data_IF_352443316960
#
_entry.id   IF_352443316960
#
_cell.length_a   1.000
_cell.length_b   1.000
_cell.length_c   1.000
_cell.angle_alpha   90.00
_cell.angle_beta   90.00
_cell.angle_gamma   90.00
#
_symmetry.space_group_name_H-M   'P 1'
#
loop_
_entity.id
_entity.type
_entity.pdbx_description
1 polymer ?
#
# COMPACT_ATOMS: atom_id res chain seq x y z
N UNK A 1 -8.08 -10.93 -1.22
CA UNK A 1 -8.42 -9.76 -1.21
C UNK A 1 -9.66 -9.40 -2.17
N UNK A 2 -10.92 -8.98 -1.64
CA UNK A 2 -11.71 -8.11 -2.64
C UNK A 2 -11.08 -6.84 -3.12
N UNK A 3 -10.74 -6.42 -4.70
CA UNK A 3 -10.19 -5.20 -5.34
C UNK A 3 -10.43 -4.31 -4.33
N UNK A 4 -11.84 -3.66 -4.24
CA UNK A 4 -12.68 -2.50 -3.31
C UNK A 4 -12.22 -2.62 -1.99
N UNK A 5 -11.83 -3.61 -0.96
CA UNK A 5 -11.51 -3.68 0.35
C UNK A 5 -9.88 -2.87 0.46
N UNK A 6 -9.28 -3.50 -0.70
CA UNK A 6 -7.65 -2.82 -0.94
C UNK A 6 -7.48 -1.19 -1.09
N UNK A 7 -8.50 -0.77 -2.00
CA UNK A 7 -8.71 -0.23 -2.63
C UNK A 7 -9.19 1.06 -1.52
N UNK A 8 -10.51 0.64 -0.53
CA UNK A 8 -10.92 1.43 0.79
C UNK A 8 -9.65 1.15 1.49
N UNK A 9 -8.78 0.49 2.21
CA UNK A 9 -7.85 0.55 3.09
C UNK A 9 -6.86 1.71 2.61
N UNK A 10 -6.50 1.72 1.76
CA UNK A 10 -5.36 2.69 0.58
C UNK A 10 -5.74 4.33 0.66
N UNK A 11 -7.29 4.18 0.39
CA UNK A 11 -7.84 5.86 0.72
C UNK A 11 -8.08 6.19 1.82
N UNK A 12 -8.32 5.42 3.05
CA UNK A 12 -8.50 5.85 4.50
C UNK A 12 -6.56 6.06 4.73
N UNK A 13 -5.89 5.62 4.57
CA UNK A 13 -4.01 5.73 4.84
C UNK A 13 -3.94 7.26 4.05
N UNK A 14 -4.16 7.65 2.97
CA UNK A 14 -3.90 8.50 1.90
C UNK A 14 -4.65 9.80 2.62
N UNK A 15 -5.90 9.83 2.92
CA UNK A 15 -6.84 10.94 3.81
C UNK A 15 -6.28 10.90 5.18
N UNK A 16 -5.79 9.71 5.66
CA UNK A 16 -5.44 10.25 7.15
C UNK A 16 -4.07 10.93 6.90
N UNK A 17 -3.13 10.35 5.85
CA UNK A 17 -1.96 11.13 5.88
C UNK A 17 -1.91 12.93 5.47
N UNK A 18 -3.02 13.40 4.75
CA UNK A 18 -3.42 14.44 4.17
C UNK A 18 -4.04 15.14 5.26
N UNK A 19 -3.94 14.91 6.36
CA UNK A 19 -4.40 15.65 7.72
C UNK A 19 -2.85 16.32 8.08
N UNK A 20 -3.06 17.72 8.64
CA UNK A 20 -1.74 18.62 9.34
C UNK A 20 -1.18 17.90 10.46
N UNK A 21 -0.39 16.56 11.00
CA UNK A 21 0.00 16.17 11.74
C UNK A 21 1.16 14.90 10.69
N UNK A 22 0.63 14.43 9.40
CA UNK A 22 1.60 13.65 8.69
C UNK A 22 2.94 14.37 8.56
N UNK A 23 4.14 13.90 9.39
CA UNK A 23 5.57 14.69 8.65
C UNK A 23 5.87 14.41 7.61
N UNK A 24 5.31 13.53 6.46
CA UNK A 24 5.96 12.94 5.88
C UNK A 24 5.33 12.62 4.68
N UNK A 25 4.71 14.06 3.85
CA UNK A 25 4.28 13.80 2.31
C UNK A 25 5.46 14.65 1.43
N UNK A 26 6.03 14.02 0.34
CA UNK A 26 6.27 15.15 -0.85
C UNK A 26 5.29 15.36 -1.61
N UNK A 27 5.46 16.70 -1.65
CA UNK A 27 5.09 17.53 -2.96
C UNK A 27 4.63 17.05 -4.25
N UNK A 28 3.44 16.97 -4.79
CA UNK A 28 2.90 16.68 -6.13
C UNK A 28 4.45 16.72 -6.79
N UNK A 29 4.70 15.81 -7.78
CA UNK A 29 6.11 15.83 -8.58
C UNK A 29 5.73 14.53 -9.21
N UNK A 30 6.32 14.46 -10.78
CA UNK A 30 6.28 13.43 -12.04
C UNK A 30 7.02 12.25 -11.02
N UNK A 31 6.78 11.59 -11.41
CA UNK A 31 8.11 10.15 -10.83
C UNK A 31 8.67 9.64 -12.14
N UNK A 32 9.82 9.42 -11.87
CA UNK A 32 11.18 9.59 -13.31
C UNK A 32 11.77 8.59 -12.45
N UNK A 33 12.60 7.80 -13.27
CA UNK A 33 13.51 6.31 -12.70
C UNK A 33 14.55 7.48 -12.30
N UNK A 34 15.02 8.69 -12.48
CA UNK A 34 16.14 9.83 -11.87
C UNK A 34 15.63 9.54 -10.55
N UNK A 35 14.55 10.32 -9.84
CA UNK A 35 13.97 10.84 -8.72
C UNK A 35 13.08 9.74 -7.76
N UNK A 36 12.77 8.87 -8.12
CA UNK A 36 11.92 7.61 -7.44
C UNK A 36 12.95 6.85 -6.23
N UNK A 37 14.18 6.34 -6.64
CA UNK A 37 14.36 5.98 -5.50
C UNK A 37 15.07 7.24 -4.44
N UNK A 38 15.38 8.39 -5.10
CA UNK A 38 15.66 9.32 -4.34
C UNK A 38 14.47 9.98 -2.60
N UNK A 39 13.33 9.83 -4.05
CA UNK A 39 12.03 9.81 -2.93
C UNK A 39 12.02 9.01 -2.32
N UNK A 40 11.93 8.19 -2.58
CA UNK A 40 11.88 6.40 -1.31
C UNK A 40 12.58 6.83 0.12
N UNK A 41 13.56 7.42 -0.61
CA UNK A 41 14.86 7.48 1.15
C UNK A 41 14.11 8.61 1.53
N UNK A 42 13.87 9.86 1.02
CA UNK A 42 13.49 11.21 1.35
C UNK A 42 12.25 10.78 2.58
N UNK A 43 11.22 9.88 1.87
CA UNK A 43 10.09 9.71 2.44
C UNK A 43 10.68 8.45 3.56
N UNK A 44 11.68 7.45 3.33
CA UNK A 44 11.89 6.44 4.72
C UNK A 44 12.62 7.16 5.61
N UNK A 45 13.39 7.92 5.23
CA UNK A 45 14.17 9.03 6.24
C UNK A 45 13.66 9.64 7.12
N UNK A 46 11.98 10.61 6.35
CA UNK A 46 11.87 11.09 7.49
C UNK A 46 10.40 10.46 8.46
N UNK A 47 10.42 8.80 8.04
CA UNK A 47 9.42 7.94 9.11
C UNK A 47 10.61 7.69 10.11
N UNK A 48 11.95 7.80 9.78
CA UNK A 48 12.90 7.69 10.56
C UNK A 48 13.24 8.79 11.69
N UNK A 49 13.36 9.86 10.94
CA UNK A 49 13.39 10.84 12.06
C UNK A 49 12.28 11.59 12.61
N UNK A 50 10.94 11.38 11.99
CA UNK A 50 10.14 11.25 12.79
C UNK A 50 9.65 10.20 14.16
N UNK A 51 10.75 9.55 14.68
CA UNK A 51 10.90 8.19 15.57
C UNK A 51 9.96 7.36 15.28
N UNK A 52 9.60 7.24 13.64
CA UNK A 52 8.45 6.12 13.37
C UNK A 52 9.66 5.01 13.42
N UNK A 53 8.59 3.72 13.67
CA UNK A 53 9.16 2.12 13.72
C UNK A 53 10.17 2.07 12.45
N UNK A 54 11.39 1.37 12.67
CA UNK A 54 12.21 0.94 12.27
C UNK A 54 12.18 -0.32 11.12
N UNK A 55 11.56 -1.29 11.73
CA UNK A 55 11.26 -2.92 11.37
C UNK A 55 10.06 -2.90 10.75
N UNK A 56 9.59 -3.71 10.10
CA UNK A 56 8.37 -4.15 9.30
C UNK A 56 8.05 -2.76 8.72
N UNK A 57 8.54 -2.25 7.75
CA UNK A 57 7.73 -1.10 6.94
C UNK A 57 7.52 -1.81 5.59
N UNK A 58 6.69 -1.21 5.26
CA UNK A 58 5.67 -1.85 4.11
C UNK A 58 5.72 -0.66 3.23
N UNK A 59 6.40 -0.98 1.52
CA UNK A 59 6.11 0.06 0.55
C UNK A 59 5.26 -0.28 -0.61
N UNK A 60 4.08 0.16 -0.65
CA UNK A 60 2.73 0.15 -1.87
C UNK A 60 3.27 0.93 -2.76
N UNK A 61 3.68 0.16 -3.55
CA UNK A 61 3.86 0.95 -5.52
C UNK A 61 2.96 0.36 -6.13
N UNK A 62 3.35 1.55 -6.87
CA UNK A 62 2.12 1.21 -8.38
C UNK A 62 3.08 0.31 -9.41
N UNK A 63 2.86 -0.36 -10.30
CA UNK A 63 3.70 -0.96 -11.41
C UNK A 63 4.82 0.08 -12.00
N UNK A 64 4.00 1.32 -12.17
CA UNK A 64 5.30 2.62 -12.77
C UNK A 64 6.47 3.00 -12.03
N UNK A 65 5.89 2.94 -10.67
CA UNK A 65 6.96 3.35 -9.63
C UNK A 65 7.81 2.31 -9.46
N UNK A 66 7.27 1.01 -9.69
CA UNK A 66 8.14 -0.05 -9.08
C UNK A 66 9.51 -0.15 -10.65
N UNK A 67 8.59 0.17 -11.52
CA UNK A 67 9.71 0.20 -12.78
C UNK A 67 10.94 0.98 -12.68
N UNK A 68 10.53 2.11 -12.18
CA UNK A 68 10.97 3.26 -12.01
C UNK A 68 12.30 3.16 -10.84
N UNK A 69 11.75 2.32 -10.02
CA UNK A 69 12.81 2.06 -9.06
C UNK A 69 13.98 1.05 -9.43
N UNK A 70 13.52 0.04 -9.80
CA UNK A 70 14.56 -1.06 -10.65
C UNK A 70 15.59 -0.23 -11.76
N UNK A 71 15.24 0.78 -12.55
CA UNK A 71 15.74 1.51 -13.17
C UNK A 71 16.83 2.57 -12.55
N UNK A 72 16.90 2.53 -11.60
CA UNK A 72 17.42 3.41 -10.57
C UNK A 72 19.41 2.74 -10.09
N UNK A 73 19.98 3.21 -10.38
CA UNK A 73 20.93 2.92 -9.92
C UNK A 73 21.60 2.29 -8.72
N UNK A 74 20.79 2.91 -7.61
CA UNK A 74 20.66 2.33 -6.21
C UNK A 74 20.19 1.12 -5.77
N UNK A 75 19.19 0.69 -6.96
CA UNK A 75 18.43 -0.28 -6.63
C UNK A 75 19.40 -1.75 -6.45
N UNK A 76 19.68 -2.44 -5.33
CA UNK A 76 19.78 -3.32 -5.13
C UNK A 76 18.83 -4.59 -4.51
N UNK A 77 18.93 -5.21 -5.79
CA UNK A 77 17.83 -6.16 -5.53
C UNK A 77 18.45 -7.50 -4.65
N UNK A 78 18.25 -7.62 -3.67
CA UNK A 78 18.79 -8.58 -2.37
C UNK A 78 18.45 -9.76 -3.31
N UNK A 79 19.46 -10.39 -3.72
CA UNK A 79 19.00 -11.58 -4.74
C UNK A 79 18.72 -13.16 -4.20
N UNK A 80 18.96 -13.26 -2.97
CA UNK A 80 18.96 -14.43 -2.30
C UNK A 80 18.11 -14.83 -1.31
N UNK A 81 16.84 -13.54 -1.10
CA UNK A 81 16.04 -13.94 -0.78
C UNK A 81 14.34 -14.44 -1.70
N UNK A 82 14.72 -14.57 -2.27
CA UNK A 82 13.96 -14.45 -4.30
C UNK A 82 12.62 -15.75 -3.52
N UNK A 83 13.21 -17.11 -3.06
CA UNK A 83 12.44 -18.15 -2.93
C UNK A 83 11.14 -17.87 -1.53
N UNK A 84 11.04 -17.16 -0.96
CA UNK A 84 10.36 -16.95 0.39
C UNK A 84 9.76 -15.59 0.08
N UNK A 85 9.90 -14.42 -0.57
CA UNK A 85 9.22 -13.34 -0.72
C UNK A 85 8.06 -13.65 -1.77
N UNK A 86 8.02 -14.51 -2.54
CA UNK A 86 7.48 -14.82 -3.87
C UNK A 86 6.02 -15.23 -2.84
N UNK A 87 6.37 -15.90 -1.77
CA UNK A 87 5.35 -16.86 -1.22
C UNK A 87 3.68 -16.21 -0.22
N UNK A 88 4.87 -14.56 0.01
CA UNK A 88 4.36 -13.55 1.00
C UNK A 88 3.64 -12.46 -0.09
N UNK A 89 3.89 -12.36 -1.12
CA UNK A 89 3.42 -11.06 -2.81
C UNK A 89 4.47 -9.85 -2.12
N UNK A 90 5.59 -10.05 -1.57
CA UNK A 90 6.50 -8.82 -1.78
C UNK A 90 7.46 -9.30 -2.96
N UNK A 91 7.78 -8.37 -3.40
CA UNK A 91 8.53 -8.31 -5.02
C UNK A 91 9.50 -7.97 -4.70
N UNK A 92 10.33 -7.67 -3.57
CA UNK A 92 11.15 -7.26 -3.16
C UNK A 92 11.86 -6.58 -1.92
N UNK A 93 12.87 -6.09 -1.27
CA UNK A 93 13.51 -5.20 -0.42
C UNK A 93 14.16 -4.39 -0.67
N UNK A 94 14.03 -3.02 -0.32
CA UNK A 94 14.64 -1.61 -0.33
C UNK A 94 14.96 -1.06 0.93
N UNK A 95 16.45 -1.27 1.10
CA UNK A 95 17.12 -0.46 2.82
C UNK A 95 16.45 -0.92 4.17
N UNK A 96 15.77 -2.43 3.86
CA UNK A 96 14.85 -3.09 4.82
C UNK A 96 13.60 -2.52 5.13
N UNK A 97 13.15 -1.96 3.57
CA UNK A 97 11.12 -2.08 3.65
C UNK A 97 11.02 -3.30 2.66
N UNK A 98 10.09 -3.59 3.08
CA UNK A 98 9.47 -4.44 2.08
C UNK A 98 8.42 -4.00 1.04
N UNK A 99 8.74 -4.36 -0.27
CA UNK A 99 8.12 -3.53 -1.49
C UNK A 99 6.77 -4.35 -1.91
N UNK A 100 5.40 -3.68 -2.14
CA UNK A 100 4.70 -4.98 -2.43
C UNK A 100 3.64 -3.65 -3.53
N UNK A 101 3.57 -4.79 -4.50
CA UNK A 101 3.20 -3.66 -6.20
C UNK A 101 1.40 -4.09 -6.26
N UNK A 102 1.39 -3.15 -5.99
CA UNK A 102 -0.63 -2.57 -6.48
C UNK A 102 -1.00 -1.77 -7.87
N UNK A 103 -2.02 -2.80 -8.03
CA UNK A 103 -2.55 -1.92 -9.50
C UNK A 103 -2.88 -0.83 -9.00
N UNK A 104 -3.02 0.26 -10.04
CA UNK A 104 -3.32 1.66 -10.15
C UNK A 104 -4.30 1.84 -9.84
N UNK A 105 -5.03 0.92 -10.63
CA UNK A 105 -6.72 1.30 -10.16
C UNK A 105 -7.52 0.78 -8.91
N UNK A 106 -6.39 0.46 -7.86
CA UNK A 106 -6.50 0.44 -6.34
C UNK A 106 -6.03 1.73 -5.88
N UNK A 107 -4.83 2.19 -6.46
CA UNK A 107 -4.26 3.17 -5.67
C UNK A 107 -5.21 4.85 -5.34
N UNK A 108 -5.31 5.21 -4.21
CA UNK A 108 -5.52 6.63 -4.38
C UNK A 108 -5.39 7.75 -5.55
N UNK A 109 -6.32 8.14 -6.06
CA UNK A 109 -5.76 9.36 -6.87
C UNK A 109 -4.61 9.86 -6.89
N UNK A 110 -4.10 10.02 -7.60
CA UNK A 110 -2.28 10.47 -8.01
C UNK A 110 -1.49 10.10 -6.95
N UNK A 111 -1.87 9.49 -6.05
CA UNK A 111 -0.49 8.43 -5.74
C UNK A 111 -0.18 6.93 -5.95
N UNK A 112 1.62 6.96 -5.73
CA UNK A 112 1.86 5.71 -6.19
C UNK A 112 3.14 5.41 -5.52
N UNK A 113 3.20 6.11 -4.39
CA UNK A 113 3.96 5.36 -3.39
C UNK A 113 3.35 5.76 -2.57
N UNK A 114 3.28 4.72 -1.30
CA UNK A 114 3.24 4.95 0.35
C UNK A 114 3.57 4.03 0.80
N UNK A 115 4.72 4.55 2.17
CA UNK A 115 5.38 4.00 3.08
C UNK A 115 4.39 3.66 4.30
N UNK A 116 4.15 2.48 5.07
CA UNK A 116 3.19 2.59 6.39
C UNK A 116 3.92 1.43 6.93
N UNK A 117 3.60 1.19 8.12
CA UNK A 117 3.75 0.01 8.85
C UNK A 117 2.21 -0.15 9.81
N UNK A 118 2.20 -1.62 9.71
CA UNK A 118 1.33 -3.00 10.11
C UNK A 118 0.37 -1.84 11.13
N UNK A 119 0.94 -1.24 12.26
CA UNK A 119 0.72 -0.93 13.34
C UNK A 119 -0.25 0.51 13.09
N UNK A 120 0.11 0.99 11.97
CA UNK A 120 -0.92 2.52 11.72
C UNK A 120 -2.15 2.16 11.42
N UNK A 121 -2.49 0.61 11.05
CA UNK A 121 -4.25 0.80 10.48
C UNK A 121 -4.83 -0.46 11.16
N UNK A 122 -5.90 -0.46 11.91
CA UNK A 122 -6.48 -1.62 12.40
C UNK A 122 -7.69 -1.83 11.11
N UNK A 123 -7.74 -2.73 10.37
CA UNK A 123 -8.83 -3.14 9.04
C UNK A 123 -9.52 -4.02 9.03
N UNK A 124 -10.90 -4.17 10.34
CA UNK A 124 -11.34 -5.42 10.70
C UNK A 124 -12.48 -5.71 9.10
N UNK A 125 -12.35 -6.84 9.27
CA UNK A 125 -13.52 -7.22 8.02
C UNK A 125 -13.92 -8.59 8.96
N UNK A 126 -15.51 -8.63 8.16
CA UNK A 126 -15.96 -10.14 8.50
C UNK A 126 -17.35 -10.37 7.29
N UNK A 127 -17.19 -11.51 6.97
CA UNK A 127 -18.24 -12.21 6.32
C UNK A 127 -19.26 -12.22 7.15
N UNK A 128 -20.02 -11.33 6.36
CA UNK A 128 -21.84 -11.23 7.90
C UNK A 128 -22.94 -11.95 7.41
N UNK A 129 -23.62 -12.28 6.15
CA UNK A 129 -24.29 -12.90 5.32
C UNK A 129 -23.73 -13.76 4.40
N UNK A 130 -24.10 -14.97 4.17
CA UNK A 130 -23.81 -16.00 2.48
C UNK A 130 -25.36 -16.82 2.61
N UNK A 131 -26.00 -16.30 1.67
CA UNK A 131 -26.85 -17.00 0.48
C UNK A 131 -26.93 -17.20 -0.30
N UNK A 132 -27.05 -18.70 -0.59
CA UNK A 132 -27.13 -19.92 -2.09
C UNK A 132 -28.20 -20.34 -2.21
N UNK A 133 -28.65 -19.40 -3.64
CA UNK A 133 -29.57 -20.07 -4.40
C UNK A 133 -29.16 -20.71 -5.21
N UNK A 134 -30.20 -22.21 -5.58
CA UNK A 134 -30.34 -23.18 -6.79
C UNK A 134 -31.07 -22.39 -7.19
N UNK A 135 -30.75 -22.48 -9.12
CA UNK A 135 -31.61 -22.44 -9.72
C UNK A 135 -32.21 -20.81 -9.62
N UNK A 136 -31.80 -19.75 -9.27
CA UNK A 136 -32.38 -18.68 -9.09
C UNK A 136 -33.16 -17.80 -10.48
N UNK A 137 -34.14 -17.29 -10.57
CA UNK A 137 -34.87 -16.54 -11.51
C UNK A 137 -33.61 -16.04 -12.58
N UNK A 138 -33.35 -16.28 -13.70
CA UNK A 138 -32.75 -15.70 -14.70
C UNK A 138 -31.06 -16.48 -14.62
N UNK A 139 -31.07 -17.48 -13.47
CA UNK A 139 -29.76 -18.01 -13.75
C UNK A 139 -29.59 -19.83 -14.02
N UNK A 140 -29.03 -20.28 -14.36
CA UNK A 140 -29.22 -21.47 -14.13
C UNK A 140 -27.65 -21.82 -13.85
N UNK A 141 -28.22 -23.01 -12.78
CA UNK A 141 -26.66 -23.47 -11.46
C UNK A 141 -27.08 -22.46 -10.01
N UNK A 142 -25.92 -22.09 -9.65
CA UNK A 142 -25.92 -21.64 -7.97
C UNK A 142 -25.83 -20.28 -8.12
N UNK A 143 -26.64 -19.13 -7.77
CA UNK A 143 -26.25 -17.86 -7.40
C UNK A 143 -25.70 -17.86 -5.83
N UNK A 144 -24.71 -17.08 -5.56
CA UNK A 144 -24.38 -16.64 -4.28
C UNK A 144 -24.67 -15.22 -4.28
N UNK A 145 -25.43 -14.74 -3.09
CA UNK A 145 -24.82 -13.75 -2.71
C UNK A 145 -24.20 -13.77 -1.22
N UNK A 146 -23.40 -12.94 -1.42
CA UNK A 146 -22.59 -12.27 0.13
C UNK A 146 -22.86 -10.91 0.79
N UNK A 147 -22.87 -10.41 1.85
CA UNK A 147 -22.25 -9.36 2.82
C UNK A 147 -20.99 -9.65 3.28
N UNK A 148 -20.14 -8.40 2.94
CA UNK A 148 -19.02 -8.33 3.89
C UNK A 148 -18.71 -7.17 4.29
N UNK A 149 -18.98 -6.95 5.55
CA UNK A 149 -18.54 -5.70 6.35
C UNK A 149 -16.87 -5.57 6.22
N UNK A 150 -16.62 -4.60 6.06
CA UNK A 150 -15.30 -4.27 6.15
C UNK A 150 -14.74 -2.64 6.64
N UNK A 151 -13.81 -2.32 6.98
CA UNK A 151 -13.76 -1.34 7.63
C UNK A 151 -12.02 -0.53 7.69
N UNK A 152 -11.81 0.84 8.03
CA UNK A 152 -9.91 1.03 8.20
C UNK A 152 -9.64 2.18 9.57
N UNK A 153 -9.71 1.63 10.29
CA UNK A 153 -9.47 2.69 11.17
C UNK A 153 -7.91 3.14 11.26
N UNK A 154 -7.37 4.56 11.28
CA UNK A 154 -6.04 4.80 10.61
C UNK A 154 -5.59 5.39 12.17
N UNK A 155 -4.47 4.71 13.25
CA UNK A 155 -4.19 5.52 14.50
C UNK A 155 -3.89 6.82 14.01
N UNK A 156 -3.96 8.02 14.58
CA UNK A 156 -3.69 9.38 14.24
C UNK A 156 -2.23 9.79 15.01
N UNK A 157 -2.01 8.87 15.86
CA UNK A 157 -0.98 9.25 17.01
C UNK A 157 0.39 8.23 16.51
N UNK A 158 0.05 7.65 15.22
CA UNK A 158 1.28 7.20 14.31
C UNK A 158 1.43 7.36 12.98
N UNK A 159 0.91 8.63 12.67
CA UNK A 159 1.00 9.19 11.16
C UNK A 159 2.84 9.21 11.09
N UNK A 160 3.57 9.77 12.34
CA UNK A 160 5.22 9.37 11.54
C UNK A 160 5.50 8.21 10.95
N UNK A 161 5.09 7.52 11.38
CA UNK A 161 5.31 5.68 10.43
C UNK A 161 4.72 6.05 8.79
N UNK A 162 3.63 6.88 8.71
CA UNK A 162 2.88 6.73 7.35
C UNK A 162 3.96 7.62 6.55
N UNK A 163 4.19 7.25 5.04
CA UNK A 163 5.07 8.47 4.35
C UNK A 163 4.24 8.32 2.85
N UNK A 164 3.67 9.02 2.26
CA UNK A 164 3.22 9.45 0.71
C UNK A 164 3.93 10.27 -0.20
N UNK A 165 4.41 9.45 -1.47
CA UNK A 165 4.11 10.48 -2.84
C UNK A 165 3.39 10.50 -3.12
N UNK A 166 2.91 11.80 -3.93
CA UNK A 166 1.93 12.24 -4.28
C UNK A 166 2.75 12.90 -5.97
N UNK A 167 1.63 11.89 -7.09
CA UNK A 167 2.23 12.38 -8.65
C UNK A 167 2.16 13.82 -8.91
N UNK A 168 2.18 14.85 -9.59
CA UNK A 168 1.85 16.01 -10.48
C UNK A 168 0.06 15.34 -11.29
#
# INVERSE_FOLDING_TARGET
>A
MSMEIDAYRLAALVTAGGTARSTTLLAAAATTAVNAYTNFLTLNAAITDGEGYEDGRVAIVTQGYYNFLKLASGFTLASDKAYTDLREGTVGNVDGVDVVVCPSSRMPANTDLIITHPKVMAAPEKLKDVVIHKNAPGYNGHLIEYRHRYDAFVDLQKLNCLAIHKTA
#
